data_IF_092318855784
#
_entry.id   IF_092318855784
#
_cell.length_a   1.000
_cell.length_b   1.000
_cell.length_c   1.000
_cell.angle_alpha   90.00
_cell.angle_beta   90.00
_cell.angle_gamma   90.00
#
_symmetry.space_group_name_H-M   'P 1'
#
loop_
_entity.id
_entity.type
_entity.pdbx_description
1 polymer ?
#
# COMPACT_ATOMS: atom_id res chain seq x y z
N UNK A 1 6.41 4.40 25.60
CA UNK A 1 5.21 5.15 24.83
C UNK A 1 6.13 4.71 23.34
N UNK A 2 5.21 3.92 22.37
CA UNK A 2 5.85 3.17 21.20
C UNK A 2 5.19 4.61 20.32
N UNK A 3 6.04 4.95 18.94
CA UNK A 3 5.31 5.54 17.68
C UNK A 3 5.90 4.73 16.53
N UNK A 4 4.86 4.51 16.01
CA UNK A 4 4.61 4.09 14.55
C UNK A 4 5.39 4.59 13.81
N UNK A 5 7.07 4.55 13.04
CA UNK A 5 7.73 4.84 12.20
C UNK A 5 7.40 4.65 10.64
N UNK A 6 7.72 3.50 10.00
CA UNK A 6 7.68 3.32 8.91
C UNK A 6 7.24 1.87 8.70
N UNK A 7 6.82 1.27 7.46
CA UNK A 7 6.69 0.20 6.82
C UNK A 7 7.93 0.35 5.90
N UNK A 8 8.86 -1.33 5.95
CA UNK A 8 9.99 -1.15 5.10
C UNK A 8 9.17 -2.39 3.33
N UNK A 9 9.35 -2.44 2.86
CA UNK A 9 9.32 -3.17 1.33
C UNK A 9 10.07 -3.43 0.66
N UNK A 10 10.22 -4.95 -0.13
CA UNK A 10 11.37 -5.02 -0.71
C UNK A 10 10.51 -5.19 -2.12
N UNK A 11 11.03 -4.42 -2.90
CA UNK A 11 10.43 -4.90 -4.64
C UNK A 11 11.90 -4.65 -5.55
N UNK A 12 11.64 -4.85 -6.39
CA UNK A 12 12.40 -5.40 -8.07
C UNK A 12 12.70 -4.08 -8.61
N UNK A 13 11.85 -2.92 -8.61
CA UNK A 13 11.96 -1.91 -9.52
C UNK A 13 11.17 -0.57 -8.54
N UNK A 14 12.56 0.02 -7.78
CA UNK A 14 11.97 0.80 -6.75
C UNK A 14 10.87 2.28 -7.29
N UNK A 15 11.49 2.78 -8.95
CA UNK A 15 11.43 3.96 -8.92
C UNK A 15 9.54 3.54 -9.79
N UNK A 16 9.29 2.73 -10.06
CA UNK A 16 8.52 2.30 -10.50
C UNK A 16 7.13 2.13 -9.20
N UNK A 17 7.74 1.51 -8.06
CA UNK A 17 6.88 1.61 -7.12
C UNK A 17 6.38 2.59 -6.47
N UNK A 18 7.50 3.94 -6.63
CA UNK A 18 7.17 4.97 -5.68
C UNK A 18 6.32 5.35 -6.67
N UNK A 19 6.04 5.23 -8.29
CA UNK A 19 4.81 5.54 -8.65
C UNK A 19 3.64 5.11 -8.60
N UNK A 20 3.88 3.87 -8.32
CA UNK A 20 2.71 2.96 -8.07
C UNK A 20 1.82 3.61 -7.04
N UNK A 21 2.85 4.02 -5.63
CA UNK A 21 2.53 4.79 -4.74
C UNK A 21 1.56 5.84 -4.75
N UNK A 22 2.35 6.67 -5.43
CA UNK A 22 1.65 7.99 -5.39
C UNK A 22 0.66 7.54 -6.24
N UNK A 23 0.21 7.15 -6.74
CA UNK A 23 -1.28 6.18 -7.67
C UNK A 23 -1.89 6.09 -6.75
N UNK A 24 -1.86 5.27 -5.95
CA UNK A 24 -2.62 3.76 -4.89
C UNK A 24 -3.06 5.42 -3.62
N UNK A 25 -2.16 6.26 -2.82
CA UNK A 25 -2.53 6.71 -1.80
C UNK A 25 -2.86 8.16 -2.51
N UNK A 26 -2.93 8.48 -3.61
CA UNK A 26 -3.18 9.45 -4.71
C UNK A 26 -2.57 11.02 -3.97
N UNK A 27 -1.51 11.21 -4.12
CA UNK A 27 -0.54 11.83 -4.14
C UNK A 27 0.87 11.14 -2.86
N UNK A 28 1.42 12.40 -2.58
CA UNK A 28 2.77 11.72 -1.70
C UNK A 28 3.97 12.62 -2.35
N UNK A 29 5.10 12.01 -1.14
CA UNK A 29 6.37 12.34 -1.55
C UNK A 29 7.16 11.46 -1.37
N UNK A 30 8.48 11.45 -2.29
CA UNK A 30 9.53 10.65 -2.16
C UNK A 30 11.57 11.34 -1.79
N UNK A 31 12.09 10.57 -1.32
CA UNK A 31 13.39 11.44 -0.98
C UNK A 31 14.26 9.79 -0.98
N UNK A 32 15.06 10.07 -1.84
CA UNK A 32 16.33 8.73 -1.85
C UNK A 32 17.07 9.26 -0.75
N UNK A 33 17.27 7.71 -0.33
CA UNK A 33 18.54 7.70 1.47
C UNK A 33 19.24 7.41 1.13
N UNK A 34 19.62 6.82 -0.53
CA UNK A 34 21.01 5.66 -0.74
C UNK A 34 21.41 6.03 -1.91
N UNK A 35 22.94 5.99 -2.48
CA UNK A 35 22.88 5.90 -3.77
C UNK A 35 22.97 4.39 -4.24
N UNK A 36 22.45 3.52 -3.72
CA UNK A 36 21.82 2.09 -4.49
C UNK A 36 20.22 2.35 -4.41
N UNK A 37 19.64 3.41 -4.39
CA UNK A 37 18.25 4.03 -4.63
C UNK A 37 17.27 3.68 -3.54
N UNK A 38 17.64 3.01 -2.31
CA UNK A 38 17.00 3.02 -1.33
C UNK A 38 16.34 4.40 -0.75
N UNK A 39 14.52 4.28 -0.80
CA UNK A 39 13.71 5.56 -0.81
C UNK A 39 13.11 5.66 0.20
N UNK A 40 12.81 6.78 0.68
CA UNK A 40 11.12 7.11 1.48
C UNK A 40 10.24 7.48 1.09
N UNK A 41 8.90 6.96 1.27
CA UNK A 41 7.90 7.60 0.69
C UNK A 41 7.04 8.23 1.76
N UNK A 42 6.70 9.06 1.40
CA UNK A 42 5.64 9.54 2.79
C UNK A 42 3.82 10.16 1.80
N UNK A 43 3.04 9.36 2.14
CA UNK A 43 1.76 9.68 1.58
C UNK A 43 1.41 11.45 2.21
N UNK A 44 0.12 11.52 1.90
CA UNK A 44 -0.31 13.14 2.15
C UNK A 44 -0.97 12.68 3.40
N UNK A 45 -0.90 11.45 4.06
CA UNK A 45 -1.60 11.48 5.64
C UNK A 45 -0.11 11.44 6.53
N UNK A 46 0.62 11.00 5.86
CA UNK A 46 2.28 11.25 7.17
C UNK A 46 2.62 9.80 7.32
N UNK A 47 1.87 8.66 6.47
CA UNK A 47 2.17 7.38 6.24
C UNK A 47 3.56 6.98 5.67
N UNK A 48 4.97 6.64 6.31
CA UNK A 48 5.98 6.35 5.39
C UNK A 48 6.15 4.92 5.40
N UNK A 49 6.79 4.78 3.86
CA UNK A 49 7.15 3.26 3.21
C UNK A 49 8.39 3.51 3.12
N UNK A 50 9.47 2.45 3.88
CA UNK A 50 10.74 2.91 3.14
C UNK A 50 10.83 1.53 2.38
N UNK A 51 11.38 1.63 1.08
CA UNK A 51 11.43 1.00 -0.41
C UNK A 51 12.91 0.14 -0.65
N UNK A 52 13.00 -0.71 -0.35
CA UNK A 52 14.39 -1.23 -0.91
C UNK A 52 14.46 -2.25 -1.95
N UNK A 53 15.08 -2.27 -2.43
CA UNK A 53 15.55 -3.48 -3.39
C UNK A 53 15.47 -4.94 -3.49
N UNK A 54 15.01 -5.66 -3.52
CA UNK A 54 14.90 -7.35 -3.61
C UNK A 54 16.58 -7.67 -3.73
N UNK A 55 17.48 -8.17 -2.56
CA UNK A 55 19.13 -8.72 -3.29
C UNK A 55 18.45 -9.89 -2.21
N UNK A 56 19.77 -10.73 -2.66
CA UNK A 56 19.96 -12.51 -1.95
C UNK A 56 19.94 -12.06 -0.22
N UNK A 57 20.61 -10.44 0.25
CA UNK A 57 20.96 -10.19 1.26
C UNK A 57 19.41 -9.97 2.44
N UNK A 58 19.06 -9.18 1.79
CA UNK A 58 17.71 -8.35 2.06
C UNK A 58 16.22 -9.38 1.55
N UNK A 59 16.19 -10.55 1.01
CA UNK A 59 15.23 -10.94 1.08
C UNK A 59 14.45 -11.22 2.33
N UNK A 60 13.20 -10.70 2.27
CA UNK A 60 12.47 -11.15 4.06
C UNK A 60 12.19 -11.95 3.71
N UNK A 61 11.93 -12.89 5.34
CA UNK A 61 11.46 -14.33 5.17
C UNK A 61 9.85 -14.73 5.63
N UNK A 62 9.27 -15.25 4.75
CA UNK A 62 7.86 -15.16 5.23
C UNK A 62 7.51 -15.87 6.20
N UNK A 63 7.35 -15.05 7.23
CA UNK A 63 6.69 -15.06 8.22
C UNK A 63 5.37 -14.08 8.48
N UNK A 64 4.44 -14.70 8.46
CA UNK A 64 2.98 -14.29 8.67
C UNK A 64 2.65 -13.80 7.24
N UNK A 65 1.28 -13.16 7.25
CA UNK A 65 0.75 -12.48 5.96
C UNK A 65 0.02 -11.38 6.44
N UNK A 66 0.52 -10.38 5.59
CA UNK A 66 0.42 -8.65 5.82
C UNK A 66 -0.72 -8.08 4.44
N UNK A 67 -1.68 -7.44 4.37
CA UNK A 67 -2.00 -7.09 3.47
C UNK A 67 -2.76 -5.28 4.03
N UNK A 68 -2.05 -4.34 3.67
CA UNK A 68 -2.63 -3.32 3.62
C UNK A 68 -4.10 -2.99 3.04
N UNK A 69 -4.43 -1.97 3.68
CA UNK A 69 -6.18 -1.77 3.48
C UNK A 69 -6.19 -0.35 3.82
N UNK A 70 -6.40 0.13 2.47
CA UNK A 70 -7.29 1.80 2.37
C UNK A 70 -8.37 2.34 1.66
N UNK A 71 -9.27 2.99 2.68
CA UNK A 71 -10.38 3.51 2.03
C UNK A 71 -10.26 4.76 0.97
N UNK A 72 -11.33 4.57 0.13
CA UNK A 72 -11.50 5.18 -0.82
C UNK A 72 -13.02 5.64 -1.05
N UNK A 73 -13.12 6.98 -1.36
CA UNK A 73 -14.80 7.29 -1.64
C UNK A 73 -15.29 6.26 -2.69
N UNK A 74 -14.96 5.90 -3.97
CA UNK A 74 -15.45 4.50 -4.58
C UNK A 74 -14.34 3.57 -4.81
N UNK A 75 -14.13 2.66 -4.11
CA UNK A 75 -13.04 1.85 -4.02
C UNK A 75 -12.78 0.94 -5.88
N UNK A 76 -14.11 0.35 -6.23
CA UNK A 76 -14.46 -0.68 -7.34
C UNK A 76 -13.99 0.55 -8.47
N UNK A 77 -14.50 1.96 -8.48
CA UNK A 77 -14.34 3.32 -9.70
C UNK A 77 -12.84 3.25 -9.93
N UNK A 78 -12.12 3.12 -8.43
CA UNK A 78 -10.83 3.73 -8.66
C UNK A 78 -9.85 2.17 -8.65
N UNK A 79 -10.43 1.08 -8.93
CA UNK A 79 -9.95 -0.29 -9.50
C UNK A 79 -9.35 -0.18 -10.82
N UNK A 80 -10.50 -0.04 -11.31
CA UNK A 80 -11.50 0.41 -12.82
C UNK A 80 -10.27 1.56 -13.59
N UNK A 81 -10.21 2.21 -12.77
CA UNK A 81 -9.85 3.44 -13.74
C UNK A 81 -8.39 3.24 -13.79
N UNK A 82 -7.72 2.67 -12.55
CA UNK A 82 -6.35 2.59 -12.55
C UNK A 82 -5.64 1.25 -13.02
N UNK A 83 -6.21 0.93 -13.67
CA UNK A 83 -6.55 -1.17 -14.45
C UNK A 83 -5.75 -2.01 -13.33
N UNK A 84 -6.05 -1.62 -12.31
CA UNK A 84 -5.91 -2.71 -11.06
C UNK A 84 -6.10 -3.85 -11.24
N UNK A 85 -5.30 -5.18 -10.78
CA UNK A 85 -5.77 -6.36 -11.15
C UNK A 85 -6.41 -6.74 -10.23
N UNK A 86 -7.96 -6.95 -10.19
CA UNK A 86 -9.11 -7.25 -9.26
C UNK A 86 -8.90 -9.05 -8.98
N UNK A 87 -8.31 -9.22 -7.74
CA UNK A 87 -8.42 -10.48 -7.41
C UNK A 87 -9.88 -11.43 -7.37
N UNK A 88 -10.13 -11.05 -6.26
CA UNK A 88 -11.67 -10.88 -5.84
C UNK A 88 -12.25 -9.91 -4.93
N UNK A 89 -13.83 -10.44 -4.67
CA UNK A 89 -13.85 -9.35 -3.26
C UNK A 89 -14.59 -10.03 -2.18
N UNK A 90 -14.89 -9.31 -1.09
CA UNK A 90 -15.52 -10.35 -0.05
C UNK A 90 -16.08 -8.98 0.54
N UNK A 91 -17.59 -9.34 1.61
CA UNK A 91 -18.45 -8.67 2.34
C UNK A 91 -17.52 -8.94 3.47
N UNK A 92 -18.02 -7.30 4.29
CA UNK A 92 -17.22 -7.36 5.53
C UNK A 92 -18.59 -6.81 6.49
N UNK A 93 -18.32 -6.86 7.94
CA UNK A 93 -19.68 -6.22 9.03
C UNK A 93 -19.15 -4.80 8.32
N UNK A 94 -18.16 -3.67 8.00
CA UNK A 94 -17.93 -2.53 7.20
C UNK A 94 -18.23 -2.32 6.07
N UNK A 95 -18.86 -3.23 5.04
CA UNK A 95 -18.86 -2.89 3.72
C UNK A 95 -17.92 -3.78 2.86
N UNK A 96 -18.35 -3.48 1.83
CA UNK A 96 -17.35 -4.41 0.67
C UNK A 96 -15.58 -4.02 0.61
N UNK A 97 -15.11 -5.58 0.33
CA UNK A 97 -13.66 -5.19 0.33
C UNK A 97 -13.42 -5.94 -1.03
N UNK A 98 -12.23 -4.87 -1.81
CA UNK A 98 -12.01 -5.41 -2.68
C UNK A 98 -10.29 -5.55 -3.11
N UNK A 99 -9.91 -7.13 -3.30
CA UNK A 99 -8.53 -7.29 -2.95
C UNK A 99 -7.66 -7.67 -4.50
N UNK A 100 -6.66 -6.88 -3.93
CA UNK A 100 -5.83 -6.88 -5.92
C UNK A 100 -4.42 -6.83 -5.54
N UNK A 101 -3.44 -7.11 -6.65
CA UNK A 101 -1.94 -7.29 -6.51
C UNK A 101 -1.54 -5.92 -7.05
N UNK A 102 -0.70 -5.81 -6.58
CA UNK A 102 0.13 -4.75 -7.43
C UNK A 102 1.27 -5.28 -8.18
N UNK A 103 2.19 -4.68 -9.06
CA UNK A 103 2.70 -5.25 -9.89
C UNK A 103 3.83 -5.70 -9.51
N UNK A 104 4.66 -6.38 -8.04
CA UNK A 104 5.43 -6.51 -7.12
C UNK A 104 5.27 -7.65 -6.87
N UNK A 105 3.59 -7.64 -7.04
CA UNK A 105 3.02 -9.01 -6.38
C UNK A 105 2.34 -9.01 -4.97
N UNK A 106 2.44 -7.90 -4.23
CA UNK A 106 2.14 -7.18 -2.93
C UNK A 106 0.58 -7.52 -2.73
N UNK A 107 0.21 -7.92 -2.03
CA UNK A 107 -1.02 -7.70 -1.93
C UNK A 107 -2.02 -6.64 -1.31
N UNK A 108 -2.85 -6.14 -1.62
CA UNK A 108 -3.73 -5.01 -1.04
C UNK A 108 -5.32 -5.36 -1.32
N UNK A 109 -5.85 -4.16 -0.18
CA UNK A 109 -7.61 -4.09 -0.15
C UNK A 109 -7.62 -3.06 0.01
N UNK A 110 -9.01 -2.96 -0.68
CA UNK A 110 -9.50 -1.43 -0.54
C UNK A 110 -10.73 -1.43 -0.24
N UNK A 111 -11.45 -0.77 0.26
CA UNK A 111 -12.65 -0.66 0.90
C UNK A 111 -13.31 0.86 0.82
N UNK A 112 -14.59 1.00 0.74
CA UNK A 112 -15.56 2.38 0.17
C UNK A 112 -14.98 3.39 1.94
N UNK A 113 -15.21 4.83 1.90
CA UNK A 113 -15.49 4.92 3.00
C UNK A 113 -16.81 4.97 3.53
N UNK A 114 -17.10 4.63 4.97
CA UNK A 114 -18.48 4.50 5.82
C UNK A 114 -18.42 5.62 7.10
N UNK A 115 -19.68 5.93 7.20
CA UNK A 115 -19.90 7.00 8.52
C UNK A 115 -19.50 5.47 9.95
N UNK A 116 -19.79 4.52 9.43
CA UNK A 116 -19.78 3.42 10.41
C UNK A 116 -18.47 2.95 10.36
N UNK A 117 -17.57 3.22 10.07
CA UNK A 117 -16.10 2.75 9.88
C UNK A 117 -15.79 2.23 11.86
N UNK A 118 -14.91 1.35 12.15
CA UNK A 118 -14.32 1.16 13.17
C UNK A 118 -13.87 2.24 13.12
N UNK A 119 -12.55 2.34 12.56
CA UNK A 119 -11.72 3.46 12.30
C UNK A 119 -12.12 5.12 13.07
N UNK A 120 -13.25 5.31 12.33
CA UNK A 120 -14.22 6.55 13.24
C UNK A 120 -14.56 6.70 14.00
N UNK A 121 -15.24 5.40 14.76
CA UNK A 121 -16.00 5.53 15.93
C UNK A 121 -14.84 4.28 17.12
N UNK A 122 -13.98 4.45 16.74
CA UNK A 122 -12.97 3.51 17.71
C UNK A 122 -12.76 4.42 19.20
#
# INVERSE_FOLDING_TARGET
MANFDHIEVHVKDIQKYIEFLKIIFEGGENKKLSDEGTSMFKSPEGLFIEIKKINSNNMPQLAGFCQPCLRKTNAKQFIEDNNLELLNDAESPNGKIYFFKDHEGIMWHLKDYQDRDWTNNW
#
